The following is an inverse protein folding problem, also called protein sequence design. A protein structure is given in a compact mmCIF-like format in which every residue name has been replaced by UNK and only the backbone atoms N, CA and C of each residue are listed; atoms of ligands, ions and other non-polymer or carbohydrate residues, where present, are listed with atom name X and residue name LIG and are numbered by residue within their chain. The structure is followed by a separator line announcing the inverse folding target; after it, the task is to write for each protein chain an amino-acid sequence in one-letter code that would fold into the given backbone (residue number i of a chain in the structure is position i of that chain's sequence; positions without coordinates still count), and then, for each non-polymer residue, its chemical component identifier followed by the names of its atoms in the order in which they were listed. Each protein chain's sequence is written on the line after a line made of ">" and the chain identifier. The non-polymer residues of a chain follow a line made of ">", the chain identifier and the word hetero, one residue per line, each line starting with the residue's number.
data_IF_445478863632
#
_entry.id   IF_445478863632
#
_cell.length_a   1.000
_cell.length_b   1.000
_cell.length_c   1.000
_cell.angle_alpha   90.00
_cell.angle_beta   90.00
_cell.angle_gamma   90.00
#
_symmetry.space_group_name_H-M   'P 1'
#
loop_
_entity.id
_entity.type
_entity.pdbx_description
1 polymer ?
#
# COMPACT_ATOMS: atom_id res chain seq x y z
N UNK A 1 -17.92 -6.21 -2.70
CA UNK A 1 -17.34 -6.97 -1.07
C UNK A 1 -18.09 -6.53 -0.45
N UNK A 2 -18.42 -7.16 0.90
CA UNK A 2 -19.34 -7.07 1.85
C UNK A 2 -17.91 -7.56 3.18
N UNK A 3 -18.04 -6.82 4.33
CA UNK A 3 -17.00 -7.89 5.23
C UNK A 3 -17.62 -8.92 5.28
N UNK A 4 -18.57 -9.22 5.64
CA UNK A 4 -18.89 -10.98 5.50
C UNK A 4 -17.80 -11.73 4.78
N UNK A 5 -18.20 -11.33 3.10
CA UNK A 5 -17.21 -12.07 2.27
C UNK A 5 -15.83 -11.97 2.18
N UNK A 6 -15.43 -11.32 2.80
CA UNK A 6 -13.83 -10.54 3.42
C UNK A 6 -13.89 -11.66 4.69
N UNK A 7 -14.64 -11.70 5.54
CA UNK A 7 -14.31 -12.71 6.32
C UNK A 7 -14.43 -13.73 6.01
N UNK A 8 -15.16 -14.56 5.18
CA UNK A 8 -14.70 -15.71 4.57
C UNK A 8 -13.66 -16.16 3.82
N UNK A 9 -13.03 -15.23 3.41
CA UNK A 9 -11.84 -15.77 2.02
C UNK A 9 -11.02 -15.78 3.52
N UNK A 10 -10.65 -14.70 4.65
CA UNK A 10 -9.36 -15.27 5.61
C UNK A 10 -9.78 -16.22 6.54
N UNK A 11 -11.39 -16.63 6.37
CA UNK A 11 -11.14 -18.19 7.42
C UNK A 11 -10.94 -19.38 6.36
N UNK A 12 -10.63 -19.03 5.12
CA UNK A 12 -10.46 -20.05 4.04
C UNK A 12 -9.22 -20.61 4.46
N UNK A 13 -8.34 -19.51 4.80
CA UNK A 13 -6.54 -20.00 5.09
C UNK A 13 -6.72 -21.14 6.14
N UNK A 14 -6.34 -22.13 6.00
CA UNK A 14 -6.16 -23.14 6.66
C UNK A 14 -4.81 -22.66 7.76
N UNK A 15 -3.89 -21.82 7.42
CA UNK A 15 -2.84 -22.03 8.06
C UNK A 15 -1.74 -20.62 7.88
N UNK A 16 -1.16 -19.98 8.73
CA UNK A 16 -0.02 -18.66 9.14
C UNK A 16 0.52 -18.49 7.58
N UNK A 17 0.67 -19.88 6.90
CA UNK A 17 1.69 -19.95 5.71
C UNK A 17 0.85 -19.65 4.58
N UNK A 18 0.01 -20.10 4.76
CA UNK A 18 -1.22 -20.30 3.74
C UNK A 18 -1.38 -18.47 3.12
N UNK A 19 -1.88 -17.66 4.39
CA UNK A 19 -2.40 -16.51 4.36
C UNK A 19 -0.93 -15.56 4.10
N UNK A 20 0.03 -16.15 4.64
CA UNK A 20 1.44 -15.18 4.45
C UNK A 20 1.71 -15.48 2.73
N UNK A 21 1.59 -16.59 1.88
CA UNK A 21 2.10 -16.84 0.61
C UNK A 21 0.93 -16.01 -0.36
N UNK A 22 -0.21 -16.59 0.28
CA UNK A 22 -1.51 -15.43 -0.26
C UNK A 22 -0.66 -13.81 -0.70
N UNK A 23 -0.79 -13.17 0.42
CA UNK A 23 -0.25 -11.62 0.76
C UNK A 23 1.03 -11.75 -0.04
N UNK A 24 2.19 -12.44 0.01
CA UNK A 24 3.20 -12.37 -1.05
C UNK A 24 2.94 -12.04 -2.37
N UNK A 25 2.29 -13.40 -3.12
CA UNK A 25 1.39 -13.51 -4.09
C UNK A 25 0.80 -12.04 -4.48
N UNK A 26 -0.26 -11.51 -3.64
CA UNK A 26 -0.83 -10.55 -4.23
C UNK A 26 -0.69 -9.12 -3.82
N UNK A 27 1.00 -9.09 -3.03
CA UNK A 27 1.76 -7.75 -3.02
C UNK A 27 2.88 -8.01 -4.35
N UNK A 28 3.04 -9.47 -5.05
CA UNK A 28 3.89 -9.44 -6.51
C UNK A 28 3.03 -8.84 -7.78
N UNK A 29 1.50 -9.02 -7.40
CA UNK A 29 0.58 -8.76 -8.54
C UNK A 29 0.48 -7.43 -8.42
N UNK A 30 0.45 -6.66 -7.34
CA UNK A 30 0.36 -5.58 -7.20
C UNK A 30 1.52 -4.49 -7.73
N UNK A 31 2.48 -5.58 -7.36
CA UNK A 31 3.75 -4.69 -8.01
C UNK A 31 4.04 -4.88 -9.63
N UNK A 32 3.33 -6.11 -10.16
CA UNK A 32 3.35 -5.91 -11.24
C UNK A 32 2.60 -4.46 -12.00
N UNK A 33 1.48 -4.63 -11.56
CA UNK A 33 -0.13 -3.53 -12.29
C UNK A 33 0.98 -2.47 -11.82
N UNK A 34 1.56 -1.49 -11.19
CA UNK A 34 2.10 -0.61 -10.63
C UNK A 34 3.12 -0.27 -12.18
N UNK A 35 3.56 -0.98 -12.49
CA UNK A 35 4.79 -0.80 -13.29
C UNK A 35 4.34 -0.30 -14.53
N UNK A 36 5.44 0.56 -15.09
CA UNK A 36 4.89 1.79 -16.06
C UNK A 36 4.30 1.27 -17.40
N UNK A 37 5.03 -0.18 -17.90
CA UNK A 37 4.78 -1.01 -19.07
C UNK A 37 3.49 -1.92 -19.00
N UNK A 38 2.38 -1.37 -18.06
CA UNK A 38 1.16 -2.39 -17.65
C UNK A 38 -0.10 -1.94 -18.64
N UNK A 39 0.44 -0.74 -19.23
CA UNK A 39 -0.53 0.00 -19.64
C UNK A 39 -0.35 1.06 -20.60
N UNK A 40 -0.77 1.46 -21.65
CA UNK A 40 0.04 2.74 -22.44
C UNK A 40 -0.12 4.02 -21.63
N UNK A 41 0.61 4.73 -22.11
CA UNK A 41 0.77 6.35 -21.32
C UNK A 41 -0.66 6.98 -21.22
N UNK A 42 -1.34 6.89 -21.46
CA UNK A 42 -2.69 7.90 -22.12
C UNK A 42 -3.72 7.21 -21.62
N UNK A 43 -3.94 6.26 -20.84
CA UNK A 43 -4.62 4.98 -19.82
C UNK A 43 -4.62 5.63 -18.53
N UNK A 44 -4.59 6.94 -18.35
CA UNK A 44 -4.59 7.43 -17.24
C UNK A 44 -5.69 7.54 -16.02
N UNK A 45 -7.03 7.02 -16.85
CA UNK A 45 -8.07 6.24 -16.16
C UNK A 45 -8.00 5.01 -15.78
N UNK A 46 -7.45 4.18 -16.38
CA UNK A 46 -7.14 2.73 -16.05
C UNK A 46 -6.36 3.01 -14.72
N UNK A 47 -5.00 3.62 -15.36
CA UNK A 47 -4.29 3.48 -14.04
C UNK A 47 -4.60 3.98 -12.98
N UNK A 48 -5.51 5.25 -13.10
CA UNK A 48 -5.91 5.48 -11.56
C UNK A 48 -7.00 4.57 -11.01
N UNK A 49 -8.03 3.71 -11.55
CA UNK A 49 -8.83 2.65 -11.40
C UNK A 49 -8.10 1.92 -10.82
N UNK A 50 -7.05 1.12 -11.38
CA UNK A 50 -6.16 0.14 -10.81
C UNK A 50 -5.55 0.33 -9.43
N UNK A 51 -4.76 1.78 -9.45
CA UNK A 51 -4.09 1.99 -7.76
C UNK A 51 -5.34 2.29 -6.77
N UNK A 52 -6.91 2.77 -6.86
CA UNK A 52 -7.80 3.35 -5.98
C UNK A 52 -8.00 1.57 -6.01
N UNK A 53 -8.34 0.28 -6.73
CA UNK A 53 -8.07 -1.08 -6.22
C UNK A 53 -7.23 -1.37 -5.29
N UNK A 54 -6.03 -0.94 -6.06
CA UNK A 54 -4.97 -1.36 -5.10
C UNK A 54 -5.14 -0.93 -3.58
N UNK A 55 -4.66 0.42 -3.65
CA UNK A 55 -5.18 1.04 -2.15
C UNK A 55 -5.89 0.50 -0.95
N UNK A 56 -7.38 0.36 -1.91
CA UNK A 56 -8.39 -0.18 -1.12
C UNK A 56 -7.78 -1.81 -0.37
N UNK A 57 -7.89 -2.26 -1.13
CA UNK A 57 -7.41 -3.66 -0.80
C UNK A 57 -6.56 -4.08 0.10
N UNK A 58 -5.19 -3.00 -0.19
CA UNK A 58 -4.09 -2.51 0.84
C UNK A 58 -4.83 -2.92 2.29
N UNK A 59 -5.54 -1.42 2.02
CA UNK A 59 -6.04 -0.69 2.98
C UNK A 59 -6.75 -1.83 4.05
N UNK A 60 -7.85 -3.01 3.30
CA UNK A 60 -8.52 -4.20 4.10
C UNK A 60 -7.44 -5.44 4.70
N UNK A 61 -6.00 -5.52 3.49
CA UNK A 61 -5.33 -6.52 4.37
C UNK A 61 -4.65 -6.67 5.18
N UNK A 62 -4.14 -4.85 5.52
CA UNK A 62 -3.76 -4.20 6.42
C UNK A 62 -3.98 -4.71 7.95
N UNK A 63 -5.11 -4.89 8.08
CA UNK A 63 -5.96 -5.18 9.22
C UNK A 63 -5.82 -7.13 9.46
N UNK A 64 -5.36 -7.67 8.70
CA UNK A 64 -4.90 -9.32 8.26
C UNK A 64 -3.77 -8.90 8.75
N UNK A 65 -2.86 -8.37 8.34
CA UNK A 65 -1.62 -8.26 8.41
C UNK A 65 -1.42 -7.72 10.02
N UNK A 66 -1.79 -6.83 10.52
CA UNK A 66 -1.71 -6.91 11.81
C UNK A 66 -1.94 -7.55 13.20
N UNK A 67 -3.18 -8.17 12.65
CA UNK A 67 -3.41 -9.12 13.42
C UNK A 67 -2.77 -10.69 13.37
N UNK A 68 -2.30 -10.94 12.01
CA UNK A 68 -1.55 -12.44 12.17
C UNK A 68 0.48 -12.43 12.65
N UNK A 69 0.58 -10.70 11.96
CA UNK A 69 2.30 -11.09 11.66
C UNK A 69 3.01 -9.91 12.28
N UNK A 70 2.23 -9.21 13.42
CA UNK A 70 2.28 -8.59 14.52
C UNK A 70 3.09 -9.11 15.94
N UNK A 71 2.76 -10.83 16.40
CA UNK A 71 3.67 -11.48 17.31
C UNK A 71 4.77 -11.33 17.75
N UNK A 72 5.31 -12.00 18.55
CA UNK A 72 6.36 -12.84 18.59
C UNK A 72 7.60 -13.00 17.78
N UNK A 73 6.81 -13.92 16.58
CA UNK A 73 7.18 -13.89 15.38
C UNK A 73 7.28 -13.57 14.01
N UNK A 74 8.33 -12.42 14.45
CA UNK A 74 7.97 -11.01 13.29
C UNK A 74 8.39 -12.03 11.81
N UNK A 75 7.47 -11.83 11.36
CA UNK A 75 7.58 -12.00 9.68
C UNK A 75 8.33 -11.09 8.55
N UNK A 76 9.85 -10.86 8.43
CA UNK A 76 10.69 -10.01 7.93
C UNK A 76 9.89 -9.95 6.19
N UNK A 77 9.79 -10.91 5.67
CA UNK A 77 9.59 -10.82 4.36
C UNK A 77 8.29 -10.48 3.61
N UNK A 78 7.14 -10.67 5.01
CA UNK A 78 6.12 -10.10 4.68
C UNK A 78 6.11 -8.50 5.13
N UNK A 79 6.35 -8.06 5.70
CA UNK A 79 6.71 -6.66 6.43
C UNK A 79 7.35 -5.69 5.47
N UNK A 80 8.73 -6.63 4.69
CA UNK A 80 9.90 -5.83 3.65
C UNK A 80 8.60 -5.98 2.55
N UNK A 81 7.70 -6.61 2.06
CA UNK A 81 7.29 -6.59 0.81
C UNK A 81 5.80 -5.94 0.57
N UNK A 82 5.35 -5.76 2.05
CA UNK A 82 4.35 -4.77 1.49
C UNK A 82 4.93 -2.96 1.89
N UNK A 83 6.10 -2.96 2.72
CA UNK A 83 6.18 -1.66 3.11
C UNK A 83 7.08 -1.05 1.45
N UNK A 84 7.83 -2.30 0.63
CA UNK A 84 8.33 -1.95 -0.60
C UNK A 84 7.20 -1.39 -1.60
N UNK A 85 5.91 -2.30 -1.62
CA UNK A 85 4.60 -1.96 -2.55
C UNK A 85 4.56 -0.73 -2.10
N UNK A 86 3.91 -0.06 -0.89
CA UNK A 86 3.43 1.07 -0.40
C UNK A 86 4.43 2.04 -0.78
N UNK A 87 5.94 1.86 -0.88
CA UNK A 87 7.40 3.23 -1.25
C UNK A 87 7.01 3.32 -2.65
N UNK A 88 6.78 1.84 -3.46
CA UNK A 88 6.38 2.13 -4.72
C UNK A 88 5.34 2.69 -5.51
N UNK A 89 4.15 2.49 -4.89
CA UNK A 89 2.96 3.02 -5.03
C UNK A 89 2.95 4.54 -4.60
N UNK A 90 3.19 4.88 -3.62
CA UNK A 90 3.37 6.43 -3.60
C UNK A 90 4.64 7.21 -4.44
N UNK A 91 5.34 6.70 -4.50
CA UNK A 91 6.33 7.04 -5.95
C UNK A 91 5.93 6.91 -7.58
N UNK A 92 4.49 6.44 -7.35
CA UNK A 92 4.11 6.71 -9.18
C UNK A 92 4.09 7.79 -9.78
N UNK A 93 4.61 7.92 -10.61
CA UNK A 93 3.94 9.15 -11.28
C UNK A 93 2.70 9.65 -11.97
N UNK A 94 1.71 8.90 -11.66
CA UNK A 94 0.35 9.36 -12.20
C UNK A 94 -0.19 9.44 -10.74
N UNK A 95 0.13 9.60 -9.62
CA UNK A 95 -0.27 10.17 -8.62
C UNK A 95 0.46 11.43 -8.14
N UNK A 96 1.24 11.88 -9.28
CA UNK A 96 1.83 13.15 -8.82
C UNK A 96 0.80 13.97 -9.49
N UNK A 97 -0.14 14.09 -8.78
CA UNK A 97 -1.11 15.39 -9.12
C UNK A 97 -0.57 16.54 -9.51
N UNK A 98 0.98 17.13 -8.84
CA UNK A 98 1.11 18.92 -9.34
C UNK A 98 1.38 18.96 -10.63
N UNK A 99 1.85 17.65 -11.72
CA UNK A 99 1.91 17.38 -13.30
C UNK A 99 0.59 17.62 -13.82
N UNK A 100 -0.58 17.51 -13.28
CA UNK A 100 -1.85 17.71 -13.89
C UNK A 100 -2.16 18.91 -13.55
N UNK A 101 -3.61 19.15 -14.78
CA UNK A 101 -3.99 20.30 -15.15
C UNK A 101 -5.09 20.97 -13.75
N UNK A 102 -5.58 21.85 -13.58
CA UNK A 102 -6.02 21.96 -12.00
C UNK A 102 -7.41 21.23 -12.41
N UNK A 103 -8.33 21.22 -13.60
CA UNK A 103 -9.25 20.38 -14.12
C UNK A 103 -9.43 19.11 -13.61
N UNK A 104 -8.25 18.07 -14.28
CA UNK A 104 -8.34 16.97 -14.03
C UNK A 104 -7.73 16.98 -12.43
N UNK A 105 -6.78 17.10 -11.89
CA UNK A 105 -6.53 17.29 -10.54
C UNK A 105 -7.66 17.36 -9.98
N UNK A 106 -8.49 18.48 -10.06
CA UNK A 106 -10.11 18.34 -8.94
C UNK A 106 -10.74 17.24 -9.16
N UNK A 107 -10.96 16.85 -10.62
CA UNK A 107 -11.49 15.62 -10.48
C UNK A 107 -11.43 14.05 -10.41
N UNK A 108 -10.18 13.99 -10.34
CA UNK A 108 -8.99 13.13 -9.56
C UNK A 108 -9.67 13.01 -7.64
N UNK A 109 -8.92 14.37 -7.28
CA UNK A 109 -9.58 14.23 -5.85
C UNK A 109 -10.76 13.94 -5.37
N UNK A 110 -11.96 14.68 -6.09
CA UNK A 110 -13.53 14.63 -6.16
C UNK A 110 -13.55 12.95 -5.93
N UNK A 111 -13.16 12.29 -6.97
CA UNK A 111 -13.69 10.93 -7.40
C UNK A 111 -12.85 9.69 -6.24
N UNK A 112 -11.15 9.92 -6.35
CA UNK A 112 -10.72 8.73 -5.45
C UNK A 112 -9.66 9.52 -4.54
N UNK A 113 -9.84 11.24 -3.85
CA UNK A 113 -8.87 11.15 -3.00
C UNK A 113 -7.71 11.76 -3.86
N UNK A 114 -6.97 11.85 -2.76
CA UNK A 114 -5.11 11.87 -2.64
C UNK A 114 -4.91 10.15 -2.01
N UNK A 115 -4.58 8.92 -2.88
CA UNK A 115 -4.44 8.25 -2.77
C UNK A 115 -2.74 8.03 -1.76
N UNK A 116 -1.80 9.26 -2.42
CA UNK A 116 -0.73 9.21 -1.97
C UNK A 116 -0.80 9.35 -0.11
N UNK A 117 -1.78 10.41 -0.12
CA UNK A 117 -2.02 10.75 1.36
C UNK A 117 -2.60 9.27 2.11
N UNK A 118 -3.44 8.72 1.76
CA UNK A 118 -4.42 7.13 2.05
C UNK A 118 -3.03 6.39 2.31
N UNK A 119 -2.49 6.13 1.49
CA UNK A 119 -1.06 5.32 1.66
C UNK A 119 -0.14 5.48 3.01
N UNK A 120 -0.10 6.96 2.54
CA UNK A 120 1.08 7.47 3.62
C UNK A 120 0.85 7.00 5.41
N UNK A 121 -0.54 7.55 5.53
CA UNK A 121 -1.59 7.34 6.74
C UNK A 121 -1.20 5.84 7.27
N UNK A 122 -1.63 4.88 6.43
CA UNK A 122 -1.65 3.77 6.75
C UNK A 122 -0.20 2.90 6.72
N UNK A 123 0.80 3.31 5.87
CA UNK A 123 2.17 3.51 6.48
C UNK A 123 2.48 3.98 7.40
N UNK A 124 2.09 4.67 8.16
CA UNK A 124 2.35 5.64 9.18
C UNK A 124 1.58 5.07 10.74
N UNK A 125 0.51 4.68 10.47
CA UNK A 125 -0.24 3.42 11.23
C UNK A 125 0.69 2.29 11.64
N UNK A 126 0.99 1.63 10.23
CA UNK A 126 1.22 0.02 10.84
C UNK A 126 3.00 0.31 11.27
N UNK A 127 3.38 1.69 10.84
CA UNK A 127 4.69 1.87 11.69
C UNK A 127 4.69 1.70 13.13
N UNK A 128 3.79 2.47 13.70
CA UNK A 128 3.53 2.93 15.09
C UNK A 128 3.53 1.58 15.61
N UNK A 129 2.41 0.69 15.23
CA UNK A 129 2.58 -0.67 15.34
C UNK A 129 3.63 -1.43 15.75
N UNK A 130 4.57 -1.27 14.83
CA UNK A 130 5.91 -2.28 14.87
C UNK A 130 6.84 -1.08 15.32
N UNK A 131 6.97 -0.20 15.98
CA UNK A 131 7.42 0.75 16.94
C UNK A 131 7.68 0.30 18.68
N UNK A 132 6.80 -0.54 18.93
CA UNK A 132 7.03 -2.07 19.99
C UNK A 132 7.72 -3.13 19.90
N UNK A 133 8.28 -2.91 18.82
CA UNK A 133 9.50 -4.56 18.60
C UNK A 133 10.52 -4.30 17.77
N UNK A 134 11.43 -3.18 18.77
CA UNK A 134 12.24 -2.59 17.71
C UNK A 134 13.80 -2.63 17.88
N UNK A 135 14.32 -4.06 18.00
CA UNK A 135 15.45 -4.42 17.75
C UNK A 135 16.07 -4.93 15.93
N UNK A 136 14.82 -5.03 15.06
CA UNK A 136 14.35 -5.51 13.85
C UNK A 136 14.46 -4.43 12.58
N UNK A 137 13.93 -3.21 13.17
CA UNK A 137 13.06 -2.48 12.07
C UNK A 137 14.81 -1.65 11.64
N UNK A 138 15.53 -1.39 11.56
CA UNK A 138 16.63 -0.47 11.21
C UNK A 138 16.71 0.04 9.78
N UNK A 139 16.32 -1.26 8.34
CA UNK A 139 16.50 -1.31 7.22
C UNK A 139 15.17 -0.67 6.87
N UNK A 140 13.83 -0.90 7.47
CA UNK A 140 12.74 -1.00 6.98
C UNK A 140 12.30 1.14 7.62
N UNK A 141 13.14 1.29 8.77
CA UNK A 141 13.40 3.09 8.98
C UNK A 141 13.53 4.22 8.07
N UNK A 142 14.56 3.52 7.02
CA UNK A 142 15.39 4.46 6.14
C UNK A 142 14.43 4.95 4.66
N UNK A 143 12.93 3.74 4.53
CA UNK A 143 12.19 3.38 3.44
C UNK A 143 11.07 4.46 3.92
N UNK A 144 10.81 4.22 5.19
CA UNK A 144 10.29 5.26 6.50
C UNK A 144 10.71 6.55 6.04
N UNK A 145 11.68 6.75 6.42
CA UNK A 145 12.21 7.99 6.15
C UNK A 145 12.13 9.04 5.19
N UNK A 146 12.42 8.31 3.98
CA UNK A 146 12.47 8.37 2.66
C UNK A 146 10.84 8.90 2.09
N UNK A 147 10.28 8.03 2.71
CA UNK A 147 8.23 8.20 2.49
C UNK A 147 7.94 9.65 3.05
N UNK A 148 8.41 9.81 5.05
CA UNK A 148 7.84 10.72 5.41
C UNK A 148 8.44 12.36 4.96
N UNK A 149 9.87 12.23 4.41
CA UNK A 149 10.36 13.22 3.22
C UNK A 149 9.84 13.98 2.34
N UNK A 150 9.21 12.87 1.39
CA UNK A 150 8.79 13.06 0.26
C UNK A 150 7.36 13.54 0.93
N UNK A 151 6.69 13.06 1.48
CA UNK A 151 5.39 14.12 2.17
C UNK A 151 5.52 15.22 2.75
N UNK A 152 6.17 15.52 2.97
CA UNK A 152 6.61 16.74 3.51
C UNK A 152 6.96 17.48 2.57
N UNK A 153 7.83 17.49 2.02
CA UNK A 153 7.69 18.45 0.51
C UNK A 153 6.82 18.64 -0.05
N UNK A 154 5.99 17.82 0.07
CA UNK A 154 4.78 17.76 -1.04
C UNK A 154 3.58 18.78 -0.51
N UNK A 155 3.69 18.82 0.80
CA UNK A 155 2.98 20.46 1.72
C UNK A 155 3.21 21.91 1.76
N UNK A 156 4.37 21.77 1.33
CA UNK A 156 4.79 23.56 1.05
C UNK A 156 4.68 23.66 -0.38
#
# INVERSE_FOLDING_TARGET
>A
MSDKHYQQLLQAFTSKDDLRDFLLQIFTVFRILIRPEMFLKDWTVMRLVTNNVIITTVLYLSDALRKNFLNDKFDYKVWDSYFYLSVIFINQPCLQLESFSPSKKKRVLEKYGDMRVMMGCEIFSMWQNLGTMQPHTRSLSVSLLWILARLSEERS
#
